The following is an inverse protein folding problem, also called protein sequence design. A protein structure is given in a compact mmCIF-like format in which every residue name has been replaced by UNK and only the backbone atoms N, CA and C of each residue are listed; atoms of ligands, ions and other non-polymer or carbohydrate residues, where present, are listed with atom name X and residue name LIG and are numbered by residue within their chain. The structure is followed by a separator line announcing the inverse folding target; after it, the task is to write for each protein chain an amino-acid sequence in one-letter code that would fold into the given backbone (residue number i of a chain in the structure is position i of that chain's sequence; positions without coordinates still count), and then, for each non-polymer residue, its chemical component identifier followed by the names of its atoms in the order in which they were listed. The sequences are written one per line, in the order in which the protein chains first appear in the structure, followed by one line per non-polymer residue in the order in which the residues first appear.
data_IF_904077330610
#
_entry.id   IF_904077330610
#
_cell.length_a   1.000
_cell.length_b   1.000
_cell.length_c   1.000
_cell.angle_alpha   90.00
_cell.angle_beta   90.00
_cell.angle_gamma   90.00
#
_symmetry.space_group_name_H-M   'P 1'
#
loop_
_entity.id
_entity.type
_entity.pdbx_description
1 polymer ?
#
# COMPACT_ATOMS: atom_id res chain seq x y z
N UNK A 1 -28.50 -0.87 51.85
CA UNK A 1 -27.64 -0.65 51.13
C UNK A 1 -27.77 -1.41 49.90
N UNK A 2 -27.10 -2.90 50.21
CA UNK A 2 -26.89 -3.93 48.56
C UNK A 2 -28.30 -4.15 48.37
N UNK A 3 -29.60 -4.64 48.99
CA UNK A 3 -30.86 -4.50 47.39
C UNK A 3 -31.05 -3.21 46.54
N UNK A 4 -30.21 -1.70 46.94
CA UNK A 4 -30.66 -0.48 46.12
C UNK A 4 -29.54 -0.66 44.81
N UNK A 5 -28.46 -1.37 45.28
CA UNK A 5 -27.77 -1.53 44.38
C UNK A 5 -27.99 -3.04 43.17
N UNK A 6 -28.53 -3.60 44.05
CA UNK A 6 -28.74 -5.17 42.84
C UNK A 6 -30.25 -4.63 42.15
N UNK A 7 -31.08 -3.72 42.62
CA UNK A 7 -32.09 -3.09 41.58
C UNK A 7 -31.42 -2.16 40.76
N UNK A 8 -30.05 -1.28 40.93
CA UNK A 8 -30.24 -0.64 39.72
C UNK A 8 -28.99 -0.93 38.74
N UNK A 9 -28.44 -2.56 38.82
CA UNK A 9 -27.37 -3.07 38.30
C UNK A 9 -28.46 -3.86 37.54
N UNK A 10 -29.28 -4.35 37.91
CA UNK A 10 -30.53 -5.42 37.08
C UNK A 10 -31.17 -3.98 36.20
N UNK A 11 -31.84 -2.55 36.59
CA UNK A 11 -32.17 -1.56 35.59
C UNK A 11 -31.46 -0.93 34.85
N UNK A 12 -29.80 -1.34 35.06
CA UNK A 12 -28.90 -0.84 33.73
C UNK A 12 -28.80 -2.21 33.02
N UNK A 13 -28.68 -2.96 32.91
CA UNK A 13 -28.83 -4.46 32.38
C UNK A 13 -29.97 -4.32 31.74
N UNK A 14 -31.38 -4.11 32.07
CA UNK A 14 -32.69 -4.28 31.41
C UNK A 14 -32.71 -2.88 30.50
N UNK A 15 -32.03 -2.05 30.91
CA UNK A 15 -31.78 -0.89 29.91
C UNK A 15 -31.14 -1.15 28.50
N UNK A 16 -29.93 -1.93 29.11
CA UNK A 16 -28.94 -1.90 27.71
C UNK A 16 -28.98 -3.55 26.87
N UNK A 17 -30.22 -4.22 27.37
CA UNK A 17 -30.27 -5.25 26.53
C UNK A 17 -30.73 -4.75 25.50
N UNK A 18 -31.84 -3.81 24.99
CA UNK A 18 -32.40 -3.44 23.69
C UNK A 18 -31.61 -2.73 22.88
N UNK A 19 -30.21 -1.81 23.42
CA UNK A 19 -29.05 -1.58 22.63
C UNK A 19 -28.24 -2.69 22.29
N UNK A 20 -27.59 -3.91 22.81
CA UNK A 20 -26.97 -4.67 22.58
C UNK A 20 -27.40 -5.46 21.44
N UNK A 21 -28.72 -5.80 21.45
CA UNK A 21 -29.45 -6.97 20.20
C UNK A 21 -29.70 -6.11 19.59
N UNK A 22 -29.94 -5.00 19.32
CA UNK A 22 -29.80 -4.35 17.71
C UNK A 22 -28.46 -3.85 17.43
N UNK A 23 -27.35 -3.48 18.12
CA UNK A 23 -26.01 -3.90 17.86
C UNK A 23 -25.80 -5.03 17.53
N UNK A 24 -25.96 -6.07 17.58
CA UNK A 24 -25.80 -7.99 17.23
C UNK A 24 -26.28 -7.96 15.90
N UNK A 25 -27.53 -7.43 15.88
CA UNK A 25 -28.33 -7.86 14.48
C UNK A 25 -27.88 -7.12 13.37
N UNK A 26 -27.69 -5.85 13.53
CA UNK A 26 -26.63 -5.09 12.57
C UNK A 26 -25.53 -5.45 12.21
N UNK A 27 -24.33 -6.21 13.24
CA UNK A 27 -23.62 -6.57 13.06
C UNK A 27 -23.67 -8.15 12.27
N UNK A 28 -24.89 -9.10 12.79
CA UNK A 28 -24.70 -10.42 11.78
C UNK A 28 -25.25 -9.80 10.59
N UNK A 29 -25.93 -8.79 10.04
CA UNK A 29 -26.56 -8.59 9.06
C UNK A 29 -25.08 -8.12 7.87
N UNK A 30 -24.31 -6.90 8.64
CA UNK A 30 -23.40 -6.62 7.98
C UNK A 30 -22.08 -7.41 8.15
N UNK A 31 -22.13 -7.96 8.81
CA UNK A 31 -20.87 -9.16 8.53
C UNK A 31 -20.83 -10.06 7.29
N UNK A 32 -21.41 -10.57 6.94
CA UNK A 32 -21.11 -11.23 5.69
C UNK A 32 -21.18 -10.57 4.24
N UNK A 33 -21.60 -9.06 4.32
CA UNK A 33 -21.32 -7.79 3.39
C UNK A 33 -19.31 -7.62 3.07
N UNK A 34 -19.41 -7.56 4.38
CA UNK A 34 -17.58 -6.83 4.83
C UNK A 34 -17.02 -8.19 4.58
N UNK A 35 -17.50 -9.48 4.62
CA UNK A 35 -16.69 -10.44 4.20
C UNK A 35 -16.57 -11.12 2.37
N UNK A 36 -17.71 -10.41 1.99
CA UNK A 36 -17.80 -10.27 0.22
C UNK A 36 -16.81 -8.73 -0.23
N UNK A 37 -16.42 -7.91 0.42
CA UNK A 37 -15.88 -6.66 0.19
C UNK A 37 -14.59 -6.94 -0.15
N UNK A 38 -14.24 -8.19 1.10
CA UNK A 38 -12.92 -8.09 1.20
C UNK A 38 -12.48 -8.82 0.54
N UNK A 39 -12.93 -9.77 0.23
CA UNK A 39 -13.16 -11.20 -0.96
C UNK A 39 -12.36 -10.23 -2.08
N UNK A 40 -14.11 -9.47 -2.51
CA UNK A 40 -13.83 -8.87 -3.94
C UNK A 40 -12.94 -8.10 -3.98
N UNK A 41 -12.35 -7.31 -3.35
CA UNK A 41 -10.89 -6.30 -2.91
C UNK A 41 -10.06 -7.47 -3.14
N UNK A 42 -9.85 -8.33 -2.60
CA UNK A 42 -8.53 -9.02 -2.33
C UNK A 42 -8.24 -9.77 -4.38
N UNK A 43 -9.48 -10.38 -4.80
CA UNK A 43 -10.23 -10.60 -6.07
C UNK A 43 -9.43 -9.68 -7.34
N UNK A 44 -9.79 -8.46 -7.03
CA UNK A 44 -9.41 -7.28 -7.80
C UNK A 44 -7.90 -7.15 -7.92
N UNK A 45 -7.29 -6.99 -6.49
CA UNK A 45 -5.63 -7.03 -6.43
C UNK A 45 -4.94 -7.82 -7.51
N UNK A 46 -5.08 -8.92 -6.96
CA UNK A 46 -5.00 -10.16 -7.75
C UNK A 46 -5.23 -10.43 -9.42
N UNK A 47 -6.35 -9.93 -9.77
CA UNK A 47 -6.71 -10.04 -11.05
C UNK A 47 -5.41 -8.70 -11.68
N UNK A 48 -4.98 -7.50 -11.00
CA UNK A 48 -3.96 -6.97 -11.41
C UNK A 48 -2.29 -7.16 -11.41
N UNK A 49 -2.39 -9.05 -10.78
CA UNK A 49 -0.87 -9.35 -10.80
C UNK A 49 -0.50 -9.60 -9.68
N UNK A 50 -0.23 -11.00 -8.87
CA UNK A 50 -0.07 -11.40 -7.85
C UNK A 50 1.40 -10.57 -7.59
N UNK A 51 2.53 -9.86 -8.30
CA UNK A 51 3.88 -9.87 -7.83
C UNK A 51 3.76 -8.61 -8.87
N UNK A 52 4.06 -7.31 -7.89
CA UNK A 52 4.11 -5.99 -9.07
C UNK A 52 5.58 -5.61 -8.60
N UNK A 53 6.36 -5.15 -9.29
CA UNK A 53 7.43 -4.55 -9.63
C UNK A 53 7.18 -2.92 -10.20
N UNK A 54 7.76 -1.71 -8.70
CA UNK A 54 7.73 -0.80 -9.09
C UNK A 54 9.29 -0.24 -9.32
N UNK A 55 9.41 1.10 -10.03
CA UNK A 55 11.12 1.52 -10.55
C UNK A 55 10.44 2.54 -9.69
N UNK A 56 11.43 2.91 -8.61
CA UNK A 56 11.75 4.27 -7.79
C UNK A 56 13.14 4.95 -8.35
N UNK A 57 13.22 5.99 -8.74
CA UNK A 57 14.22 6.89 -9.12
C UNK A 57 14.18 7.91 -7.94
N UNK A 58 15.64 8.05 -6.83
CA UNK A 58 15.60 9.26 -5.84
C UNK A 58 16.17 10.58 -6.53
N UNK A 59 15.73 11.58 -6.18
CA UNK A 59 16.68 12.68 -7.01
C UNK A 59 18.41 12.73 -6.41
N UNK A 60 18.66 13.25 -6.92
CA UNK A 60 20.33 13.46 -7.95
C UNK A 60 20.73 14.31 -6.72
N UNK A 61 21.89 14.26 -5.50
CA UNK A 61 22.43 15.07 -5.37
C UNK A 61 23.37 16.37 -6.06
N UNK A 62 23.52 17.31 -5.62
CA UNK A 62 24.46 18.31 -6.31
C UNK A 62 26.02 17.76 -6.89
N UNK A 63 26.46 17.09 -5.83
CA UNK A 63 28.06 16.25 -6.01
C UNK A 63 27.67 15.32 -7.07
N UNK A 64 26.81 14.69 -7.14
CA UNK A 64 26.53 13.42 -8.12
C UNK A 64 26.37 13.08 -10.05
N UNK A 65 26.68 14.74 -10.18
CA UNK A 65 26.67 14.59 -11.68
C UNK A 65 25.16 14.94 -12.47
N UNK A 66 25.43 14.90 -13.79
CA UNK A 66 24.08 14.89 -14.75
C UNK A 66 23.61 13.65 -14.69
N UNK A 67 22.21 13.47 -14.36
CA UNK A 67 21.36 12.29 -14.63
C UNK A 67 21.56 11.19 -15.78
N UNK A 68 21.76 10.09 -15.53
CA UNK A 68 21.91 8.76 -16.51
C UNK A 68 21.02 8.17 -16.96
N UNK A 69 19.56 8.45 -16.46
CA UNK A 69 18.24 7.93 -16.46
C UNK A 69 17.08 8.79 -16.98
N UNK A 70 16.70 8.92 -17.85
CA UNK A 70 15.25 9.03 -18.68
C UNK A 70 13.99 8.58 -18.77
N UNK A 71 12.91 9.48 -18.34
CA UNK A 71 11.81 8.38 -18.13
C UNK A 71 10.71 9.19 -19.27
N UNK A 72 10.52 8.09 -20.30
CA UNK A 72 9.88 8.44 -21.44
C UNK A 72 8.47 8.24 -21.31
N UNK A 73 7.98 7.67 -20.23
CA UNK A 73 6.56 7.27 -19.70
C UNK A 73 6.10 6.95 -18.53
N UNK A 74 5.11 6.69 -17.64
CA UNK A 74 5.11 5.81 -16.44
C UNK A 74 5.17 4.62 -16.46
N UNK A 75 5.69 4.12 -17.11
CA UNK A 75 6.35 2.14 -17.00
C UNK A 75 7.58 2.20 -17.68
N UNK A 76 7.99 2.83 -18.00
CA UNK A 76 9.81 2.58 -18.65
C UNK A 76 10.46 3.64 -18.17
N UNK A 77 11.79 2.70 -17.65
CA UNK A 77 13.11 3.48 -17.39
C UNK A 77 13.74 3.21 -18.92
N UNK A 78 14.59 4.45 -18.74
CA UNK A 78 15.49 4.94 -20.09
C UNK A 78 16.66 4.98 -19.46
N UNK A 79 17.72 4.37 -19.20
CA UNK A 79 19.08 4.28 -18.90
C UNK A 79 20.28 4.36 -20.05
N UNK A 80 20.72 5.30 -20.11
CA UNK A 80 21.77 6.13 -20.93
C UNK A 80 23.30 5.57 -20.79
N UNK A 81 23.96 4.71 -21.43
CA UNK A 81 25.29 3.98 -20.72
C UNK A 81 26.56 4.78 -21.26
N UNK A 82 26.55 6.03 -21.57
CA UNK A 82 27.08 7.05 -21.71
C UNK A 82 28.40 7.02 -22.87
N UNK A 83 28.01 5.90 -24.00
CA UNK A 83 28.97 5.33 -24.79
C UNK A 83 28.23 5.73 -26.15
N UNK A 84 28.66 7.36 -26.43
CA UNK A 84 28.42 7.81 -27.90
C UNK A 84 29.08 7.32 -29.25
N UNK A 85 29.44 5.40 -28.95
CA UNK A 85 30.01 4.61 -30.29
C UNK A 85 28.39 4.31 -30.44
N UNK A 86 27.77 4.36 -31.70
CA UNK A 86 26.65 3.61 -32.46
C UNK A 86 26.57 2.09 -31.64
N UNK A 87 27.32 1.84 -31.05
CA UNK A 87 27.23 0.17 -30.60
C UNK A 87 26.39 -0.28 -29.01
N UNK A 88 26.02 0.97 -28.36
CA UNK A 88 25.72 1.04 -27.52
C UNK A 88 24.09 1.64 -27.23
N UNK A 89 22.88 1.20 -27.48
CA UNK A 89 21.57 1.64 -27.50
C UNK A 89 21.59 1.91 -25.76
N UNK A 90 20.46 3.14 -25.46
CA UNK A 90 19.90 3.83 -24.59
C UNK A 90 19.37 2.26 -24.84
N UNK A 91 19.10 1.64 -23.48
CA UNK A 91 18.39 0.46 -23.09
C UNK A 91 17.19 1.02 -21.89
N UNK A 92 16.48 0.52 -22.47
CA UNK A 92 14.68 0.74 -21.93
C UNK A 92 14.00 -0.41 -21.21
N UNK A 93 13.50 -0.36 -19.66
CA UNK A 93 13.25 -1.06 -18.79
C UNK A 93 11.82 -0.92 -18.81
N UNK A 94 11.13 -1.63 -18.69
CA UNK A 94 9.79 -1.93 -18.01
C UNK A 94 8.92 -2.29 -16.94
N UNK A 95 8.62 -1.58 -16.51
CA UNK A 95 8.04 -1.82 -15.21
C UNK A 95 6.51 -1.74 -14.89
N UNK A 96 5.71 -1.88 -13.61
CA UNK A 96 4.32 -1.97 -13.30
C UNK A 96 3.99 -0.53 -13.08
N UNK A 97 5.04 -0.08 -12.18
CA UNK A 97 4.70 1.71 -12.44
C UNK A 97 6.25 2.29 -12.32
N UNK A 98 6.84 3.69 -12.66
CA UNK A 98 7.89 4.01 -12.45
C UNK A 98 7.69 5.50 -11.77
N UNK A 99 8.35 5.45 -10.72
CA UNK A 99 8.57 7.15 -10.09
C UNK A 99 9.46 7.83 -10.61
N UNK A 100 9.64 9.09 -10.85
CA UNK A 100 10.69 9.50 -11.27
C UNK A 100 11.36 10.31 -9.97
N UNK A 101 12.32 10.82 -9.86
CA UNK A 101 12.99 11.44 -8.51
C UNK A 101 12.29 13.02 -8.09
N UNK A 102 10.99 13.08 -8.77
CA UNK A 102 10.09 14.50 -8.06
C UNK A 102 8.84 13.99 -7.54
N UNK A 103 8.28 12.57 -7.61
CA UNK A 103 7.35 11.91 -7.09
C UNK A 103 7.54 12.16 -5.38
N UNK A 104 6.38 11.99 -4.77
CA UNK A 104 6.46 12.30 -3.60
C UNK A 104 6.16 11.47 -2.64
N UNK A 105 6.03 10.62 -1.77
CA UNK A 105 5.81 9.48 -0.70
C UNK A 105 4.39 9.11 -0.62
N UNK A 106 3.57 10.41 -0.43
CA UNK A 106 2.19 10.08 -0.79
C UNK A 106 1.33 9.45 -1.93
N UNK A 107 2.31 9.55 -2.95
CA UNK A 107 1.96 9.26 -4.27
C UNK A 107 2.09 7.81 -4.59
N UNK A 108 3.45 7.48 -3.82
CA UNK A 108 3.70 6.27 -4.09
C UNK A 108 2.88 5.19 -3.29
N UNK A 109 2.72 5.73 -1.92
CA UNK A 109 1.46 5.19 -1.27
C UNK A 109 0.34 4.85 -1.48
N UNK A 110 0.09 5.95 -1.86
CA UNK A 110 -1.08 5.70 -2.73
C UNK A 110 -1.05 4.66 -3.61
N UNK A 111 -0.77 4.08 -4.72
CA UNK A 111 -0.79 2.67 -5.27
C UNK A 111 -0.20 1.17 -4.58
N UNK A 112 0.26 1.81 -2.98
CA UNK A 112 0.72 0.37 -2.35
C UNK A 112 -0.30 0.21 -1.01
N UNK A 113 -1.14 1.10 -0.55
CA UNK A 113 -1.95 1.74 0.12
C UNK A 113 -3.15 0.20 -0.02
N UNK A 114 -3.52 -0.46 -1.30
CA UNK A 114 -4.33 -1.60 -1.29
C UNK A 114 -3.80 -2.56 -0.63
N UNK A 115 -2.48 -2.89 -1.33
CA UNK A 115 -2.10 -3.83 -0.47
C UNK A 115 -2.00 -4.23 1.27
N UNK A 116 -1.32 -3.15 1.83
CA UNK A 116 -1.67 -2.57 3.33
C UNK A 116 -3.49 -2.93 4.00
N UNK A 117 -4.12 -2.34 3.05
CA UNK A 117 -5.67 -2.84 3.56
C UNK A 117 -5.61 -4.41 3.37
N UNK A 118 -5.26 -4.78 2.65
CA UNK A 118 -5.34 -6.47 2.04
C UNK A 118 -4.95 -7.31 3.17
N UNK A 119 -3.45 -6.66 3.99
CA UNK A 119 -2.86 -6.99 4.93
C UNK A 119 -3.78 -7.00 6.11
N UNK A 120 -4.42 -5.85 6.10
CA UNK A 120 -5.13 -6.12 7.46
C UNK A 120 -6.70 -6.84 7.43
N UNK A 121 -7.13 -7.10 5.84
CA UNK A 121 -8.34 -7.88 6.07
C UNK A 121 -8.04 -9.47 6.26
N UNK A 122 -6.59 -9.63 6.34
CA UNK A 122 -5.99 -11.16 7.13
C UNK A 122 -5.49 -11.67 5.89
N UNK A 123 -4.94 -11.21 4.24
CA UNK A 123 -4.21 -11.56 3.53
C UNK A 123 -2.77 -11.71 3.79
N UNK A 124 -2.22 -12.53 3.23
CA UNK A 124 -0.59 -12.37 2.89
C UNK A 124 0.40 -11.42 2.05
N UNK A 125 0.90 -10.34 2.58
CA UNK A 125 1.31 -9.50 1.51
C UNK A 125 3.02 -9.35 2.29
N UNK A 126 3.63 -8.74 0.87
CA UNK A 126 5.13 -8.69 1.42
C UNK A 126 5.73 -7.95 0.23
N UNK A 127 5.85 -6.88 0.94
CA UNK A 127 7.07 -5.28 0.23
C UNK A 127 8.66 -5.82 0.38
N UNK A 128 9.18 -5.55 -0.71
CA UNK A 128 10.61 -5.70 -0.59
C UNK A 128 10.73 -4.43 -1.15
N UNK A 129 12.08 -3.70 -0.43
CA UNK A 129 12.83 -3.12 -1.35
C UNK A 129 14.31 -3.27 -1.83
N UNK A 130 14.36 -3.16 -3.20
CA UNK A 130 15.63 -3.37 -3.80
C UNK A 130 16.69 -2.32 -4.52
N UNK A 131 17.94 -2.50 -4.51
CA UNK A 131 18.64 -1.90 -4.91
C UNK A 131 19.99 -1.59 -4.22
N UNK A 132 20.99 -0.83 -4.93
CA UNK A 132 22.45 -0.36 -4.45
C UNK A 132 22.06 0.20 -2.93
N UNK A 133 23.60 0.28 -2.08
CA UNK A 133 23.79 1.32 -1.21
C UNK A 133 23.25 2.83 -1.34
N UNK A 134 22.73 3.85 -1.30
CA UNK A 134 22.50 5.11 -1.06
C UNK A 134 20.84 5.17 -2.25
N UNK A 135 20.59 3.99 -2.71
CA UNK A 135 19.78 4.37 -3.41
C UNK A 135 18.05 4.44 -2.93
N UNK A 136 17.86 4.68 -2.11
CA UNK A 136 16.76 5.11 -1.02
C UNK A 136 15.79 3.76 -0.44
N UNK A 137 16.34 3.05 -0.45
CA UNK A 137 15.41 1.94 -0.02
C UNK A 137 15.36 2.07 1.84
N UNK A 138 15.37 2.43 2.14
CA UNK A 138 15.44 2.75 3.74
C UNK A 138 14.33 3.72 3.80
N UNK A 139 14.90 5.02 3.16
CA UNK A 139 13.93 6.00 2.87
C UNK A 139 12.34 5.73 2.55
N UNK A 140 12.36 4.65 1.18
CA UNK A 140 11.01 4.29 0.67
C UNK A 140 10.46 3.26 1.78
N UNK A 141 10.83 2.57 2.75
CA UNK A 141 10.37 1.49 3.19
C UNK A 141 9.83 2.20 4.59
N UNK A 142 10.55 3.10 5.37
CA UNK A 142 10.31 3.57 6.63
C UNK A 142 9.21 4.46 6.72
N UNK A 143 8.79 5.43 5.31
CA UNK A 143 8.05 6.30 4.69
C UNK A 143 7.12 5.81 4.35
N UNK A 144 6.89 4.55 3.93
CA UNK A 144 5.42 4.17 3.09
C UNK A 144 4.95 3.87 5.12
#
# INVERSE_FOLDING_TARGET
MQNLIELHDILVFLLRKPANQVALETEARISPLINEKKRLFNDLLTSKGSIRIFCRTRPLFEDEGPSVVDFPDDHTIRVNTGDDSFANPKKDYEFDKVYGPHVGQAELFSDVQPLVQSALDGYNVSIFAYGQTHSGKTHTMVTL
#
